data_IF_734339316616
#
_entry.id   IF_734339316616
#
_cell.length_a   1.000
_cell.length_b   1.000
_cell.length_c   1.000
_cell.angle_alpha   90.00
_cell.angle_beta   90.00
_cell.angle_gamma   90.00
#
_symmetry.space_group_name_H-M   'P 1'
#
loop_
_entity.id
_entity.type
_entity.pdbx_description
1 polymer ?
#
# COMPACT_ATOMS: atom_id res chain seq x y z
N UNK A 1 42.30 35.87 -17.82
CA UNK A 1 42.00 34.70 -16.79
C UNK A 1 40.54 34.61 -15.98
N UNK A 2 39.36 34.65 -17.05
CA UNK A 2 37.60 34.66 -16.54
C UNK A 2 36.88 33.93 -16.89
N UNK A 3 37.41 32.32 -16.95
CA UNK A 3 36.38 31.92 -17.64
C UNK A 3 36.43 30.49 -17.12
N UNK A 4 36.73 30.11 -15.53
CA UNK A 4 36.84 29.13 -14.77
C UNK A 4 35.70 28.62 -13.69
N UNK A 5 35.36 30.04 -13.57
CA UNK A 5 34.40 29.93 -12.40
C UNK A 5 32.47 29.77 -13.04
N UNK A 6 32.60 30.02 -14.06
CA UNK A 6 31.06 30.09 -14.87
C UNK A 6 31.16 28.45 -14.83
N UNK A 7 32.08 27.62 -15.38
CA UNK A 7 31.90 26.38 -15.54
C UNK A 7 31.52 25.64 -14.24
N UNK A 8 32.32 25.69 -13.18
CA UNK A 8 32.04 25.13 -11.94
C UNK A 8 30.85 25.46 -11.47
N UNK A 9 30.04 26.67 -11.70
CA UNK A 9 28.83 26.86 -11.24
C UNK A 9 27.68 26.41 -12.35
N UNK A 10 27.49 26.37 -12.90
CA UNK A 10 26.73 25.21 -14.03
C UNK A 10 26.98 23.70 -14.26
N UNK A 11 27.95 22.80 -13.58
CA UNK A 11 28.06 21.70 -13.11
C UNK A 11 27.37 21.84 -11.89
N UNK A 12 27.51 22.54 -10.44
CA UNK A 12 26.77 22.57 -9.45
C UNK A 12 25.20 22.84 -9.44
N UNK A 13 24.55 23.19 -10.57
CA UNK A 13 23.25 23.56 -10.45
C UNK A 13 22.25 21.97 -11.30
N UNK A 14 23.43 21.06 -12.34
CA UNK A 14 22.77 19.82 -12.55
C UNK A 14 22.88 19.13 -11.47
N UNK A 15 23.65 18.75 -10.58
CA UNK A 15 23.52 17.55 -9.48
C UNK A 15 22.66 18.26 -8.49
N UNK A 16 22.48 19.22 -8.43
CA UNK A 16 21.21 19.29 -7.39
C UNK A 16 19.92 18.88 -7.54
N UNK A 17 19.66 18.84 -9.54
CA UNK A 17 18.30 18.76 -9.94
C UNK A 17 18.34 17.07 -9.99
N UNK A 18 19.35 16.14 -10.02
CA UNK A 18 19.53 15.02 -9.99
C UNK A 18 19.20 14.13 -8.87
N UNK A 19 19.07 15.00 -7.28
CA UNK A 19 18.36 14.60 -6.37
C UNK A 19 17.03 14.19 -6.76
N UNK A 20 16.51 12.69 -7.30
CA UNK A 20 15.51 11.71 -7.14
C UNK A 20 14.38 12.63 -6.50
N UNK A 21 13.45 12.76 -7.70
CA UNK A 21 12.07 13.04 -7.29
C UNK A 21 11.39 11.35 -7.14
N UNK A 22 11.89 11.02 -5.82
CA UNK A 22 11.59 9.42 -4.99
C UNK A 22 9.88 10.13 -5.12
N UNK A 23 9.46 9.48 -6.22
CA UNK A 23 8.03 9.45 -6.17
C UNK A 23 7.03 9.52 -4.91
N UNK A 24 6.27 10.59 -4.14
CA UNK A 24 6.14 10.41 -2.67
C UNK A 24 5.04 8.87 -2.98
N UNK A 25 5.32 8.43 -1.87
CA UNK A 25 4.92 6.94 -1.61
C UNK A 25 3.91 6.76 0.00
N UNK A 26 2.81 6.67 -0.12
CA UNK A 26 2.25 6.13 1.44
C UNK A 26 2.09 5.40 1.61
N UNK A 27 2.60 4.77 2.79
CA UNK A 27 2.89 3.66 3.12
C UNK A 27 1.33 3.08 3.85
N UNK A 28 1.02 2.13 3.88
CA UNK A 28 -0.02 1.62 4.96
C UNK A 28 -0.26 0.04 5.05
N UNK A 29 0.53 -0.15 6.19
CA UNK A 29 0.54 -1.66 7.02
C UNK A 29 -1.26 -1.63 7.50
N UNK A 30 -1.71 -2.60 7.33
CA UNK A 30 -2.84 -3.45 7.60
C UNK A 30 -2.76 -4.57 8.16
N UNK A 31 -3.27 -4.07 9.69
CA UNK A 31 -2.83 -5.29 10.17
C UNK A 31 -4.36 -6.35 10.65
N UNK A 32 -3.80 -7.44 11.12
CA UNK A 32 -4.80 -8.86 10.94
C UNK A 32 -5.93 -8.89 11.24
N UNK A 33 -6.20 -7.78 12.51
CA UNK A 33 -7.28 -7.11 13.32
C UNK A 33 -8.17 -6.31 12.81
N UNK A 34 -7.91 -5.29 11.63
CA UNK A 34 -8.53 -4.75 10.79
C UNK A 34 -8.89 -5.49 9.96
N UNK A 35 -8.69 -6.70 9.50
CA UNK A 35 -9.33 -8.00 8.64
C UNK A 35 -11.03 -8.72 9.08
N UNK A 36 -11.49 -8.36 8.71
CA UNK A 36 -13.15 -9.22 8.95
C UNK A 36 -13.40 -10.40 8.17
N UNK A 37 -13.41 -10.05 6.41
CA UNK A 37 -12.51 -11.72 6.28
C UNK A 37 -11.76 -11.46 5.00
N UNK A 38 -11.84 -12.70 4.73
CA UNK A 38 -10.80 -13.38 3.45
C UNK A 38 -11.16 -14.83 2.60
N UNK A 39 -11.63 -14.14 1.48
CA UNK A 39 -12.09 -15.39 0.37
C UNK A 39 -10.98 -15.08 -0.56
N UNK A 40 -10.70 -16.61 -0.92
CA UNK A 40 -9.40 -17.18 -1.72
C UNK A 40 -10.31 -18.16 -3.05
N UNK A 41 -9.96 -17.46 -4.04
CA UNK A 41 -10.46 -18.04 -5.45
C UNK A 41 -9.72 -17.88 -6.63
N UNK A 42 -8.93 -19.03 -6.80
CA UNK A 42 -7.55 -19.60 -7.90
C UNK A 42 -6.68 -19.05 -7.05
N UNK A 43 -6.01 -17.54 -7.92
CA UNK A 43 -5.29 -16.43 -7.96
C UNK A 43 -5.72 -15.21 -7.07
N UNK A 44 -6.87 -15.15 -6.90
CA UNK A 44 -7.07 -13.79 -6.53
C UNK A 44 -7.60 -14.16 -4.83
N UNK A 45 -7.03 -12.80 -3.77
CA UNK A 45 -7.77 -12.91 -2.32
C UNK A 45 -8.45 -11.77 -2.56
N UNK A 46 -9.46 -11.72 -1.53
CA UNK A 46 -10.87 -10.76 -1.57
C UNK A 46 -10.53 -10.43 0.03
N UNK A 47 -10.02 -9.21 0.67
CA UNK A 47 -10.08 -8.95 2.00
C UNK A 47 -11.24 -7.70 2.07
N UNK A 48 -12.22 -8.58 3.21
CA UNK A 48 -12.81 -7.05 3.58
C UNK A 48 -12.56 -6.51 5.15
N UNK A 49 -12.60 -5.57 4.64
CA UNK A 49 -12.23 -4.67 6.06
C UNK A 49 -12.71 -4.09 7.18
N UNK A 50 -12.73 -4.16 8.56
CA UNK A 50 -13.32 -3.70 8.88
C UNK A 50 -13.91 -2.26 9.02
N UNK A 51 -15.20 -1.37 9.84
CA UNK A 51 -15.08 -0.31 8.91
C UNK A 51 -14.35 0.69 9.57
N UNK A 52 -13.78 0.56 10.90
CA UNK A 52 -12.39 1.08 11.08
C UNK A 52 -11.29 1.45 10.14
N UNK A 53 -11.06 0.59 9.42
CA UNK A 53 -9.48 0.43 8.66
C UNK A 53 -9.99 1.00 7.48
N UNK A 54 -11.73 0.81 7.07
CA UNK A 54 -12.14 1.62 5.92
C UNK A 54 -11.38 2.98 5.96
N UNK A 55 -12.55 3.68 7.27
CA UNK A 55 -11.98 5.18 7.58
C UNK A 55 -11.01 5.81 7.29
N UNK A 56 -9.92 4.52 7.95
CA UNK A 56 -8.63 5.34 7.76
C UNK A 56 -8.21 4.97 6.45
N UNK A 57 -8.23 4.37 5.54
CA UNK A 57 -7.54 4.28 4.43
C UNK A 57 -8.51 5.62 3.65
N UNK A 58 -9.70 5.73 3.58
CA UNK A 58 -10.43 6.64 3.06
C UNK A 58 -10.07 8.08 3.15
N UNK A 59 -9.11 8.42 4.48
CA UNK A 59 -8.44 9.42 4.87
C UNK A 59 -7.91 9.76 4.42
N UNK A 60 -6.75 8.42 4.31
CA UNK A 60 -5.32 8.71 3.69
C UNK A 60 -5.14 8.56 2.66
N UNK A 61 -6.28 8.31 2.01
CA UNK A 61 -6.80 8.45 0.13
C UNK A 61 -6.90 9.64 -0.04
N UNK A 62 -7.78 10.75 1.19
CA UNK A 62 -8.32 12.14 0.26
C UNK A 62 -7.32 13.50 0.46
N UNK A 63 -6.14 12.69 1.46
CA UNK A 63 -5.42 13.17 2.25
C UNK A 63 -3.73 13.33 1.10
N UNK A 64 -3.65 12.15 0.27
CA UNK A 64 -2.42 12.16 -0.22
C UNK A 64 -3.18 11.74 -1.66
N UNK A 65 -4.07 12.68 -2.06
CA UNK A 65 -4.32 12.23 -3.68
C UNK A 65 -3.33 12.40 -4.96
N UNK A 66 -3.24 11.83 -5.80
CA UNK A 66 -1.80 11.49 -6.67
C UNK A 66 -1.08 11.15 -6.35
N UNK A 67 -0.87 10.68 -5.17
CA UNK A 67 0.48 9.92 -4.50
C UNK A 67 0.13 8.45 -4.55
N UNK A 68 1.42 7.43 -4.19
CA UNK A 68 1.07 5.90 -4.89
C UNK A 68 1.38 5.73 -3.62
N UNK A 69 0.17 4.48 -3.21
CA UNK A 69 -0.09 3.99 -2.30
C UNK A 69 0.49 2.89 -2.19
N UNK A 70 1.26 2.14 -1.20
CA UNK A 70 1.71 0.72 -1.08
C UNK A 70 1.26 0.32 0.28
N UNK A 71 0.66 -0.38 -0.04
CA UNK A 71 -0.63 -1.09 0.98
C UNK A 71 0.32 -2.78 1.42
N UNK A 72 0.68 -2.92 2.52
CA UNK A 72 1.51 -3.98 3.23
C UNK A 72 0.17 -4.81 4.21
N UNK A 73 0.16 -6.19 4.44
CA UNK A 73 -0.29 -7.09 4.93
C UNK A 73 0.23 -8.45 5.47
N UNK A 74 0.91 -8.27 6.87
CA UNK A 74 1.43 -9.44 7.23
C UNK A 74 2.70 -8.78 7.29
N UNK A 75 3.14 -7.34 6.84
CA UNK A 75 4.02 -7.33 6.70
C UNK A 75 5.22 -7.56 5.02
N UNK A 76 3.84 -7.93 4.40
CA UNK A 76 4.02 -8.24 2.59
C UNK A 76 3.52 -7.29 1.72
N UNK A 77 4.16 -6.94 1.07
CA UNK A 77 2.96 -6.20 -0.20
C UNK A 77 1.97 -6.46 -0.41
N UNK A 78 0.54 -6.27 -0.71
CA UNK A 78 -0.23 -6.41 -0.89
C UNK A 78 -0.81 -5.72 -2.37
N UNK A 79 -0.74 -4.54 -2.22
CA UNK A 79 -0.84 -3.50 -3.36
C UNK A 79 0.01 -2.60 -3.59
N UNK A 80 -0.10 -1.93 -4.85
CA UNK A 80 0.67 -1.28 -5.20
C UNK A 80 -0.07 -0.11 -6.21
N UNK A 81 -0.72 1.11 -5.68
CA UNK A 81 -1.66 2.05 -6.65
C UNK A 81 -1.66 3.20 -6.40
N UNK A 82 -1.75 3.99 -7.59
CA UNK A 82 -2.08 5.82 -7.62
C UNK A 82 -3.07 6.10 -6.85
N UNK A 83 -3.28 6.71 -6.08
CA UNK A 83 -4.60 7.15 -5.37
C UNK A 83 -5.28 8.26 -6.56
N UNK A 84 -5.86 7.75 -7.21
CA UNK A 84 -6.80 8.49 -8.35
C UNK A 84 -8.21 8.91 -7.93
N UNK A 85 -8.53 8.16 -6.94
CA UNK A 85 -10.05 8.24 -6.62
C UNK A 85 -10.01 7.91 -5.55
N UNK A 86 -11.56 8.14 -4.30
CA UNK A 86 -11.64 7.59 -3.24
C UNK A 86 -11.45 6.27 -3.41
N UNK A 87 -11.22 5.57 -2.22
CA UNK A 87 -11.08 4.24 -1.95
C UNK A 87 -12.79 4.07 -1.63
N UNK A 88 -13.34 3.23 -2.71
CA UNK A 88 -14.41 3.08 -2.86
C UNK A 88 -14.68 1.85 -1.47
N UNK A 89 -15.99 1.56 -0.99
CA UNK A 89 -16.45 0.90 0.07
C UNK A 89 -16.23 -0.77 -0.20
N UNK A 90 -15.39 -1.58 0.47
CA UNK A 90 -15.71 -3.07 0.96
C UNK A 90 -14.85 -4.09 1.00
N UNK A 91 -14.17 -3.92 -0.42
CA UNK A 91 -12.96 -4.88 -1.00
C UNK A 91 -11.51 -4.90 -1.19
N UNK A 92 -10.76 -5.40 -0.73
CA UNK A 92 -8.96 -5.22 -1.21
C UNK A 92 -8.97 -6.79 -1.92
N UNK A 93 -8.85 -6.38 -3.32
CA UNK A 93 -8.46 -7.39 -4.49
C UNK A 93 -7.08 -7.67 -4.22
N UNK A 94 -6.33 -8.42 -4.23
CA UNK A 94 -5.24 -8.69 -4.26
C UNK A 94 -5.28 -9.94 -5.18
N UNK A 95 -4.51 -9.52 -6.69
CA UNK A 95 -4.00 -10.40 -7.63
C UNK A 95 -2.79 -11.13 -7.87
N UNK A 96 -2.65 -12.24 -7.51
CA UNK A 96 -1.54 -13.24 -7.47
C UNK A 96 -0.99 -12.78 -6.37
N UNK A 97 -1.47 -12.63 -5.22
CA UNK A 97 0.07 -12.42 -3.98
C UNK A 97 0.77 -13.52 -4.13
N UNK A 98 1.91 -13.17 -3.40
CA UNK A 98 3.54 -13.57 -3.22
C UNK A 98 2.78 -14.42 -2.13
N UNK A 99 3.42 -15.98 -2.18
CA UNK A 99 3.41 -17.57 -1.49
C UNK A 99 3.26 -17.14 -0.08
N UNK A 100 4.06 -16.79 0.47
CA UNK A 100 4.04 -15.94 2.05
C UNK A 100 2.76 -15.39 2.52
N UNK A 101 2.54 -14.05 1.64
CA UNK A 101 1.46 -13.27 1.97
C UNK A 101 0.05 -14.13 1.78
N UNK A 102 0.20 -15.20 0.97
CA UNK A 102 -1.06 -16.18 0.46
C UNK A 102 -1.14 -17.14 1.68
N UNK A 103 -0.18 -17.28 2.10
CA UNK A 103 -0.05 -18.74 3.64
C UNK A 103 -0.62 -17.70 5.02
N UNK A 104 -0.26 -16.52 4.77
CA UNK A 104 -0.71 -16.10 5.90
C UNK A 104 -2.12 -15.55 5.66
N UNK A 105 -2.56 -14.77 4.75
CA UNK A 105 -3.74 -15.04 4.57
C UNK A 105 -4.88 -15.99 4.60
N UNK A 106 -4.23 -17.32 4.33
CA UNK A 106 -4.88 -18.56 4.67
C UNK A 106 -5.35 -18.79 6.09
N UNK A 107 -4.08 -18.62 6.68
CA UNK A 107 -3.94 -18.56 8.16
C UNK A 107 -5.04 -18.02 9.08
N UNK A 108 -5.21 -16.16 8.50
CA UNK A 108 -6.24 -15.79 8.79
C UNK A 108 -7.65 -16.16 8.38
N UNK A 109 -7.76 -16.84 7.36
CA UNK A 109 -9.02 -16.76 6.81
C UNK A 109 -9.84 -17.97 8.17
N UNK A 110 -8.79 -19.60 8.31
CA UNK A 110 -9.46 -20.18 9.66
C UNK A 110 -9.33 -19.51 10.57
N UNK A 111 -8.93 -18.60 11.27
CA UNK A 111 -8.60 -18.04 12.30
C UNK A 111 -10.21 -17.27 12.78
N UNK A 112 -10.24 -16.77 11.49
CA UNK A 112 -11.46 -15.88 11.28
C UNK A 112 -12.64 -16.33 11.19
N UNK A 113 -12.58 -17.98 10.67
CA UNK A 113 -13.41 -18.91 10.42
C UNK A 113 -14.31 -20.21 12.36
N UNK A 114 -13.21 -19.80 12.75
CA UNK A 114 -13.06 -20.94 13.93
C UNK A 114 -13.35 -19.18 15.22
N UNK A 115 -13.07 -18.35 15.55
CA UNK A 115 -13.21 -17.47 15.97
C UNK A 115 -14.80 -17.02 15.87
N UNK A 116 -15.44 -17.24 15.38
CA UNK A 116 -17.56 -16.79 15.09
C UNK A 116 -17.65 -17.99 15.83
N UNK A 117 -16.70 -18.98 15.92
CA UNK A 117 -17.76 -20.68 16.80
C UNK A 117 -17.69 -20.41 18.29
N UNK A 118 -17.61 -19.62 18.76
CA UNK A 118 -17.49 -18.78 20.64
C UNK A 118 -17.99 -17.57 20.86
N UNK A 119 -19.07 -17.72 20.54
CA UNK A 119 -20.22 -17.06 21.43
C UNK A 119 -21.91 -17.87 21.53
#
# INVERSE_FOLDING_TARGET
MRSLFLSVLLALAAVIASAAQAEPVVRVNLASEEISAVAMDGHQVWLRLRPTAVSRLQAIAQQHQGELLELTVAGHQALKFRINEPVGSVGIQINDPDPVLRQELLALQHQLLQGDGSR
#
